data_IF_626625721906
#
_entry.id   IF_626625721906
#
_cell.length_a   1.000
_cell.length_b   1.000
_cell.length_c   1.000
_cell.angle_alpha   90.00
_cell.angle_beta   90.00
_cell.angle_gamma   90.00
#
_symmetry.space_group_name_H-M   'P 1'
#
loop_
_entity.id
_entity.type
_entity.pdbx_description
1 polymer ?
#
# COMPACT_ATOMS: atom_id res chain seq x y z
N UNK A 1 22.24 -7.74 -10.11
CA UNK A 1 22.12 -8.07 -8.35
C UNK A 1 21.89 -6.74 -8.10
N UNK A 2 20.56 -6.22 -7.50
CA UNK A 2 19.87 -6.90 -6.77
C UNK A 2 18.52 -6.03 -7.40
N UNK A 3 17.75 -6.89 -7.87
CA UNK A 3 16.47 -6.95 -7.83
C UNK A 3 15.41 -7.13 -6.71
N UNK A 4 15.41 -6.11 -5.79
CA UNK A 4 14.34 -6.17 -4.92
C UNK A 4 13.11 -6.06 -5.28
N UNK A 5 12.33 -7.13 -5.52
CA UNK A 5 11.04 -7.14 -5.75
C UNK A 5 10.43 -6.34 -5.27
N UNK A 6 9.28 -5.06 -5.73
CA UNK A 6 8.67 -4.31 -4.49
C UNK A 6 8.03 -4.63 -3.30
N UNK A 7 7.33 -6.30 -3.67
CA UNK A 7 6.94 -6.79 -3.04
C UNK A 7 7.31 -7.59 -1.77
N UNK A 8 8.44 -7.75 -1.55
CA UNK A 8 9.32 -7.99 -0.58
C UNK A 8 9.75 -6.76 0.59
N UNK A 9 8.77 -5.22 0.56
CA UNK A 9 8.70 -4.44 1.59
C UNK A 9 9.09 -5.03 3.33
N UNK A 10 10.14 -4.76 3.64
CA UNK A 10 10.62 -5.33 5.19
C UNK A 10 8.86 -5.19 6.06
N UNK A 11 8.55 -5.45 5.99
CA UNK A 11 7.32 -5.27 7.44
C UNK A 11 7.85 -5.28 8.56
N UNK A 12 7.69 -4.02 9.60
CA UNK A 12 7.97 -3.95 11.05
C UNK A 12 6.89 -3.79 12.00
N UNK A 13 6.85 -4.53 12.97
CA UNK A 13 5.90 -4.22 14.09
C UNK A 13 6.45 -3.05 15.01
N UNK A 14 5.41 -2.13 15.71
CA UNK A 14 5.20 -0.98 16.43
C UNK A 14 6.61 -0.35 17.14
N UNK A 15 7.52 -1.68 17.73
CA UNK A 15 9.14 -1.63 18.30
C UNK A 15 9.52 -1.61 17.37
N UNK A 16 9.54 -1.72 16.03
CA UNK A 16 10.64 -1.83 14.75
C UNK A 16 11.37 -2.90 14.49
N UNK A 17 10.98 -3.65 15.15
CA UNK A 17 11.07 -5.19 14.92
C UNK A 17 10.66 -5.63 13.69
N UNK A 18 11.67 -5.94 13.00
CA UNK A 18 11.13 -7.09 11.53
C UNK A 18 9.82 -8.34 11.74
N UNK A 19 8.86 -8.13 11.58
CA UNK A 19 7.83 -9.29 11.36
C UNK A 19 8.54 -10.38 10.57
N UNK A 20 8.79 -10.96 11.20
CA UNK A 20 9.61 -12.75 10.41
C UNK A 20 8.58 -13.87 10.34
N UNK A 21 7.51 -14.12 10.79
CA UNK A 21 6.27 -14.81 10.96
C UNK A 21 5.49 -14.86 9.18
N UNK A 22 6.54 -16.23 8.78
CA UNK A 22 6.18 -16.34 7.10
C UNK A 22 4.63 -16.39 7.05
N UNK A 23 3.57 -16.73 7.27
CA UNK A 23 2.34 -16.50 7.36
C UNK A 23 1.93 -15.22 7.39
N UNK A 24 2.16 -14.25 8.13
CA UNK A 24 2.18 -12.69 8.36
C UNK A 24 2.23 -11.94 7.20
N UNK A 25 3.68 -12.40 7.06
CA UNK A 25 4.76 -11.60 5.76
C UNK A 25 3.81 -12.33 4.27
N UNK A 26 3.73 -13.32 4.47
CA UNK A 26 2.67 -13.88 2.84
C UNK A 26 1.22 -13.01 2.95
N UNK A 27 0.90 -12.56 4.19
CA UNK A 27 -0.43 -12.14 3.68
C UNK A 27 -0.02 -10.36 3.73
N UNK A 28 0.76 -9.34 4.31
CA UNK A 28 0.59 -8.79 3.82
C UNK A 28 1.83 -8.51 2.60
N UNK A 29 2.39 -9.22 2.02
CA UNK A 29 2.84 -9.12 0.84
C UNK A 29 1.53 -9.53 -0.28
N UNK A 30 0.65 -10.09 0.03
CA UNK A 30 -0.52 -10.24 -1.05
C UNK A 30 -1.13 -9.22 -1.13
N UNK A 31 -1.51 -9.05 0.31
CA UNK A 31 -2.44 -7.44 0.44
C UNK A 31 -2.04 -6.53 -0.24
N UNK A 32 -0.03 -6.25 -0.20
CA UNK A 32 0.08 -5.15 -0.83
C UNK A 32 0.42 -5.30 -2.74
N UNK A 33 0.62 -6.35 -3.30
CA UNK A 33 0.27 -6.42 -4.61
C UNK A 33 -1.19 -6.08 -5.30
N UNK A 34 -2.07 -7.15 -4.40
CA UNK A 34 -3.53 -6.68 -5.01
C UNK A 34 -3.94 -4.94 -4.89
N UNK A 35 -3.12 -4.24 -3.62
CA UNK A 35 -3.34 -2.97 -3.46
C UNK A 35 -2.84 -2.38 -4.84
N UNK A 36 -1.38 -2.54 -5.14
CA UNK A 36 -0.58 -2.13 -5.88
C UNK A 36 -1.32 -2.00 -7.56
N UNK A 37 -2.11 -3.43 -7.73
CA UNK A 37 -3.01 -3.59 -9.26
C UNK A 37 -3.93 -2.76 -8.90
N UNK A 38 -4.91 -2.76 -7.58
CA UNK A 38 -6.12 -1.94 -8.18
C UNK A 38 -5.94 -0.67 -8.52
N UNK A 39 -4.56 0.30 -7.55
CA UNK A 39 -4.64 1.54 -7.75
C UNK A 39 -4.04 1.84 -9.06
N UNK A 40 -3.11 1.04 -9.34
CA UNK A 40 -2.76 1.00 -10.96
C UNK A 40 -4.20 1.20 -12.34
N UNK A 41 -5.07 0.31 -11.87
CA UNK A 41 -6.43 -0.05 -12.84
C UNK A 41 -7.19 1.62 -12.73
N UNK A 42 -7.04 1.79 -11.40
CA UNK A 42 -7.81 3.12 -11.18
C UNK A 42 -7.30 4.23 -11.70
N UNK A 43 -5.60 4.37 -11.53
CA UNK A 43 -5.09 6.03 -12.54
C UNK A 43 -4.98 5.45 -13.94
N UNK A 44 -4.85 4.25 -14.38
CA UNK A 44 -5.05 4.64 -15.54
C UNK A 44 -6.39 4.61 -16.20
N UNK A 45 -7.38 4.20 -15.80
CA UNK A 45 -8.96 4.23 -16.22
C UNK A 45 -8.71 6.08 -15.68
N UNK A 46 -8.73 6.85 -14.96
CA UNK A 46 -8.55 8.19 -15.11
C UNK A 46 -7.85 8.87 -16.11
N UNK A 47 -6.55 8.65 -16.22
CA UNK A 47 -6.20 9.29 -17.35
C UNK A 47 -6.76 8.74 -19.13
N UNK A 48 -7.06 7.82 -18.80
CA UNK A 48 -7.67 7.65 -19.99
C UNK A 48 -9.08 8.24 -20.14
N UNK A 49 -9.93 8.67 -19.12
CA UNK A 49 -10.82 9.10 -18.82
C UNK A 49 -10.28 11.26 -19.08
N UNK A 50 -9.66 11.29 -19.41
CA UNK A 50 -9.15 12.90 -19.68
C UNK A 50 -8.37 13.54 -18.21
N UNK A 51 -8.71 12.86 -16.52
CA UNK A 51 -8.18 13.58 -15.78
C UNK A 51 -6.78 13.76 -15.78
N UNK A 52 -6.45 15.05 -15.25
CA UNK A 52 -5.13 15.31 -14.76
C UNK A 52 -4.30 14.07 -13.54
N UNK A 53 -2.62 14.12 -14.37
CA UNK A 53 -2.16 12.99 -13.74
C UNK A 53 -1.92 13.72 -12.32
N UNK A 54 -1.76 14.93 -12.25
CA UNK A 54 -0.99 14.80 -11.31
C UNK A 54 -1.98 15.13 -10.04
N UNK A 55 -3.03 15.70 -10.66
CA UNK A 55 -4.18 15.99 -9.05
C UNK A 55 -4.84 14.68 -8.94
N UNK A 56 -4.68 13.47 -10.11
CA UNK A 56 -5.40 12.01 -9.50
C UNK A 56 -4.03 11.70 -8.31
N UNK A 57 -2.73 11.65 -8.61
CA UNK A 57 -1.92 11.47 -7.53
C UNK A 57 -2.18 12.02 -6.34
N UNK A 58 -2.97 13.09 -6.07
CA UNK A 58 -3.02 13.77 -5.14
C UNK A 58 -4.00 13.07 -3.93
N UNK A 59 -5.35 13.07 -5.11
CA UNK A 59 -6.50 12.27 -4.48
C UNK A 59 -5.99 11.12 -3.58
N UNK A 60 -5.32 10.40 -4.72
CA UNK A 60 -4.96 8.54 -4.24
C UNK A 60 -3.97 8.92 -2.43
N UNK A 61 -3.31 10.05 -2.82
CA UNK A 61 -2.55 9.70 -1.68
C UNK A 61 -3.09 10.68 -0.25
N UNK A 62 -4.52 11.44 -0.17
CA UNK A 62 -5.62 12.04 0.10
C UNK A 62 -5.96 10.78 0.74
N UNK A 63 -6.38 9.77 0.42
CA UNK A 63 -6.95 8.77 0.60
C UNK A 63 -6.08 7.54 1.59
N UNK A 64 -5.34 7.74 1.40
CA UNK A 64 -4.28 7.07 2.68
C UNK A 64 -3.97 7.65 3.44
N UNK A 65 -3.89 9.27 3.31
CA UNK A 65 -4.17 10.18 5.13
C UNK A 65 -5.03 10.24 5.56
N UNK A 66 -6.78 9.42 4.90
CA UNK A 66 -8.11 9.40 5.40
C UNK A 66 -8.19 8.13 6.63
N UNK A 67 -6.96 7.64 6.45
CA UNK A 67 -6.89 5.99 7.02
C UNK A 67 -7.19 6.10 8.68
N UNK A 68 -8.10 5.34 9.22
CA UNK A 68 -8.07 5.10 10.37
C UNK A 68 -7.41 4.15 10.94
N UNK A 69 -6.83 4.25 12.03
CA UNK A 69 -6.70 3.03 12.87
C UNK A 69 -7.50 2.52 13.92
N UNK A 70 -8.08 1.62 13.90
CA UNK A 70 -9.65 0.81 14.37
C UNK A 70 -9.32 0.74 15.80
N UNK A 71 -7.47 0.38 16.19
CA UNK A 71 -6.84 -0.50 17.45
C UNK A 71 -6.22 0.75 18.49
N UNK A 72 -6.56 2.08 17.60
CA UNK A 72 -5.88 3.00 19.10
C UNK A 72 -6.73 3.37 20.11
N UNK A 73 -8.29 3.01 20.45
CA UNK A 73 -9.06 2.72 21.60
C UNK A 73 -8.76 1.59 22.51
N UNK A 74 -7.60 0.50 22.31
CA UNK A 74 -7.36 -0.66 22.83
C UNK A 74 -5.74 -0.07 23.90
N UNK A 75 -6.55 0.72 24.49
CA UNK A 75 -5.77 0.73 25.63
C UNK A 75 -5.90 -0.24 27.24
#
# INVERSE_FOLDING_TARGET
MNNKHPDQAPWHDPQGNLISCTEKVKVLTENHREMREMLQDCFEDALLMGCDEEQFRQILKGLIDELENPYHDLD
#
